data_IF_159900471442
#
_entry.id   IF_159900471442
#
_cell.length_a   1.000
_cell.length_b   1.000
_cell.length_c   1.000
_cell.angle_alpha   90.00
_cell.angle_beta   90.00
_cell.angle_gamma   90.00
#
_symmetry.space_group_name_H-M   'P 1'
#
loop_
_entity.id
_entity.type
_entity.pdbx_description
1 polymer ?
#
# COMPACT_ATOMS: atom_id res chain seq x y z
N UNK A 1 -9.55 -13.27 -0.73
CA UNK A 1 -8.90 -12.04 -2.03
C UNK A 1 -7.47 -12.43 -2.00
N UNK A 2 -6.88 -12.50 -3.05
CA UNK A 2 -5.50 -13.40 -3.93
C UNK A 2 -5.52 -11.85 -3.72
N UNK A 3 -3.95 -10.76 -3.30
CA UNK A 3 -2.96 -10.06 -4.14
C UNK A 3 -1.92 -10.47 -4.41
N UNK A 4 -1.79 -10.17 -5.64
CA UNK A 4 -0.17 -9.98 -6.53
C UNK A 4 0.71 -8.76 -5.72
N UNK A 5 1.77 -8.84 -5.61
CA UNK A 5 2.86 -8.04 -5.95
C UNK A 5 3.36 -7.55 -7.08
N UNK A 6 3.80 -6.56 -7.97
CA UNK A 6 4.22 -6.42 -8.83
C UNK A 6 5.25 -5.26 -8.76
N UNK A 7 6.61 -5.72 -8.66
CA UNK A 7 7.77 -4.67 -8.54
C UNK A 7 7.90 -3.42 -10.31
N UNK A 8 7.83 -2.82 -9.53
CA UNK A 8 8.00 -1.38 -10.71
C UNK A 8 8.55 -0.59 -10.78
N UNK A 9 9.55 0.37 -12.05
CA UNK A 9 10.29 1.35 -11.93
C UNK A 9 11.85 0.73 -11.46
N UNK A 10 12.17 1.19 -10.35
CA UNK A 10 13.52 0.82 -9.50
C UNK A 10 12.72 0.26 -8.35
N UNK A 11 12.26 0.76 -7.32
CA UNK A 11 11.88 0.31 -5.96
C UNK A 11 10.13 0.12 -6.05
N UNK A 12 9.40 1.07 -7.11
CA UNK A 12 8.08 0.79 -6.37
C UNK A 12 7.22 -0.50 -6.44
N UNK A 13 5.99 -0.58 -5.39
CA UNK A 13 5.30 -1.64 -6.13
C UNK A 13 3.45 -0.91 -6.94
N UNK A 14 3.31 -1.63 -7.00
CA UNK A 14 1.96 -1.68 -7.88
C UNK A 14 0.94 -3.20 -7.60
N UNK A 15 -0.27 -3.06 -6.80
CA UNK A 15 -0.89 -4.32 -6.43
C UNK A 15 -2.16 -4.78 -7.43
N UNK A 16 -1.94 -5.81 -7.86
CA UNK A 16 -3.47 -6.33 -8.21
C UNK A 16 -4.53 -7.47 -7.13
N UNK A 17 -5.65 -7.26 -6.54
CA UNK A 17 -6.03 -7.95 -6.03
C UNK A 17 -7.19 -8.56 -6.47
N UNK A 18 -7.16 -9.71 -6.42
CA UNK A 18 -8.28 -10.22 -7.42
C UNK A 18 -9.75 -10.84 -6.15
N UNK A 19 -10.90 -10.88 -6.58
CA UNK A 19 -11.66 -11.34 -5.60
C UNK A 19 -11.76 -12.83 -6.94
N UNK A 20 -11.46 -13.88 -5.82
CA UNK A 20 -11.02 -15.51 -6.82
C UNK A 20 -12.70 -16.23 -7.66
N UNK A 21 -13.63 -15.38 -6.27
CA UNK A 21 -15.23 -15.73 -6.75
C UNK A 21 -15.76 -15.58 -8.38
N UNK A 22 -15.64 -13.77 -8.32
CA UNK A 22 -16.30 -13.06 -9.10
C UNK A 22 -15.13 -13.08 -10.32
N UNK A 23 -14.10 -13.25 -10.25
CA UNK A 23 -12.80 -12.99 -11.16
C UNK A 23 -12.64 -11.55 -11.91
N UNK A 24 -13.06 -10.41 -10.97
CA UNK A 24 -12.54 -9.04 -11.08
C UNK A 24 -11.56 -8.90 -10.27
N UNK A 25 -10.91 -7.71 -10.65
CA UNK A 25 -9.95 -7.38 -9.76
C UNK A 25 -9.70 -5.71 -10.00
N UNK A 26 -9.25 -4.83 -8.71
CA UNK A 26 -8.91 -3.71 -8.39
C UNK A 26 -7.37 -3.75 -8.47
N UNK A 27 -6.73 -2.70 -8.89
CA UNK A 27 -5.36 -2.55 -8.76
C UNK A 27 -5.02 -1.15 -7.75
N UNK A 28 -3.72 -1.05 -7.31
CA UNK A 28 -3.17 0.11 -6.51
C UNK A 28 -2.36 0.21 -7.09
N UNK A 29 -2.40 1.46 -7.17
CA UNK A 29 -1.15 2.24 -7.91
C UNK A 29 -0.30 1.97 -8.85
N UNK A 30 -0.98 2.02 -10.04
CA UNK A 30 -0.63 1.40 -11.61
C UNK A 30 -0.33 1.55 -12.13
N UNK A 31 1.33 2.43 -11.82
CA UNK A 31 2.17 3.46 -12.67
C UNK A 31 2.65 2.93 -13.72
N UNK A 32 2.87 1.78 -14.25
CA UNK A 32 3.00 0.87 -15.18
C UNK A 32 1.78 0.23 -15.74
N UNK A 33 0.91 0.68 -16.36
CA UNK A 33 -0.15 0.26 -17.37
C UNK A 33 -0.14 -0.93 -18.02
N UNK A 34 0.86 -1.02 -18.79
CA UNK A 34 0.65 -2.36 -19.78
C UNK A 34 1.48 -3.48 -19.09
N UNK A 35 2.20 -3.43 -17.81
CA UNK A 35 2.45 -4.75 -17.37
C UNK A 35 1.17 -4.88 -16.05
N UNK A 36 0.61 -4.10 -15.60
CA UNK A 36 -0.32 -4.54 -15.23
C UNK A 36 -1.55 -5.64 -15.85
N UNK A 37 -2.02 -4.86 -16.92
CA UNK A 37 -2.48 -5.25 -18.26
C UNK A 37 -2.27 -7.19 -18.79
N UNK A 38 -1.25 -7.18 -18.84
CA UNK A 38 -0.54 -8.69 -18.87
C UNK A 38 -1.06 -9.39 -17.84
N UNK A 39 -0.70 -9.20 -16.58
CA UNK A 39 -0.85 -9.73 -15.74
C UNK A 39 -2.39 -10.02 -15.29
N UNK A 40 -3.00 -8.91 -15.73
CA UNK A 40 -4.50 -9.38 -15.63
C UNK A 40 -4.94 -9.74 -16.48
N UNK A 41 -4.45 -9.94 -17.89
CA UNK A 41 -5.10 -10.89 -19.24
C UNK A 41 -4.24 -12.64 -18.45
N UNK A 42 -3.04 -12.79 -18.11
CA UNK A 42 -2.57 -13.90 -18.41
C UNK A 42 -3.36 -14.94 -16.27
N UNK A 43 -4.14 -13.52 -15.39
CA UNK A 43 -4.77 -14.26 -14.56
C UNK A 43 -6.00 -14.22 -15.22
N UNK A 44 -6.55 -13.91 -16.03
CA UNK A 44 -8.01 -14.62 -16.86
C UNK A 44 -8.96 -13.44 -15.80
N UNK A 45 -8.85 -12.08 -14.98
CA UNK A 45 -9.48 -11.58 -14.44
C UNK A 45 -9.69 -10.06 -14.95
N UNK A 46 -11.21 -9.54 -14.90
CA UNK A 46 -11.20 -8.07 -15.28
C UNK A 46 -11.11 -7.13 -14.39
N UNK A 47 -10.52 -6.39 -14.92
CA UNK A 47 -9.35 -5.26 -13.73
C UNK A 47 -11.06 -4.07 -13.87
N UNK A 48 -11.62 -3.60 -12.64
CA UNK A 48 -12.88 -2.99 -12.96
C UNK A 48 -12.61 -1.35 -12.00
N UNK A 49 -11.36 -1.19 -10.75
CA UNK A 49 -11.33 0.09 -9.96
C UNK A 49 -9.77 0.35 -9.95
N UNK A 50 -9.54 1.49 -9.41
CA UNK A 50 -7.95 1.63 -9.34
C UNK A 50 -8.25 2.49 -8.00
N UNK A 51 -7.51 1.85 -6.98
CA UNK A 51 -6.97 2.75 -5.62
C UNK A 51 -6.10 3.25 -5.91
N UNK A 52 -5.93 5.06 -5.99
CA UNK A 52 -4.49 6.04 -6.14
C UNK A 52 -4.44 6.43 -4.69
N UNK A 53 -3.41 5.92 -3.93
CA UNK A 53 -2.73 6.35 -3.02
C UNK A 53 -2.65 8.05 -2.94
N UNK A 54 -1.70 8.47 -3.07
CA UNK A 54 -1.72 10.05 -3.87
C UNK A 54 -1.15 10.07 -5.10
N UNK A 55 -1.14 11.49 -5.24
CA UNK A 55 -0.87 12.15 -6.33
C UNK A 55 0.32 12.12 -7.44
N UNK A 56 1.65 11.44 -6.38
CA UNK A 56 3.01 11.64 -7.00
C UNK A 56 3.00 10.67 -8.55
N UNK A 57 3.86 10.71 -9.38
CA UNK A 57 3.53 10.22 -10.85
C UNK A 57 3.83 8.88 -10.53
N UNK A 58 5.11 8.76 -9.89
CA UNK A 58 4.82 6.76 -9.67
C UNK A 58 4.15 5.89 -9.24
N UNK A 59 3.05 6.72 -8.78
CA UNK A 59 1.78 5.79 -8.24
C UNK A 59 0.51 6.07 -9.57
N UNK A 60 0.36 7.12 -9.50
CA UNK A 60 -0.65 8.13 -10.41
C UNK A 60 -0.40 7.83 -12.13
N UNK A 61 0.66 8.08 -12.48
CA UNK A 61 0.88 8.37 -14.16
C UNK A 61 -0.08 6.99 -15.04
N UNK A 62 -0.37 5.78 -14.57
CA UNK A 62 -0.55 4.75 -15.21
C UNK A 62 -2.10 5.47 -15.45
N UNK A 63 -3.16 5.95 -14.10
CA UNK A 63 -4.53 6.60 -14.38
C UNK A 63 -4.83 6.51 -15.78
N UNK A 64 -4.46 7.55 -16.43
CA UNK A 64 -4.86 8.30 -17.87
C UNK A 64 -4.93 7.16 -19.04
N UNK A 65 -3.53 6.44 -18.78
CA UNK A 65 -3.68 5.52 -19.92
C UNK A 65 -4.98 3.87 -19.31
N UNK A 66 -4.83 3.47 -18.28
CA UNK A 66 -5.91 2.47 -18.31
C UNK A 66 -7.21 2.98 -18.36
N UNK A 67 -7.41 4.48 -18.39
CA UNK A 67 -8.90 4.77 -18.93
C UNK A 67 -8.92 4.98 -20.27
N UNK A 68 -8.13 5.01 -20.85
CA UNK A 68 -7.86 4.86 -22.66
C UNK A 68 -8.51 3.34 -22.67
N UNK A 69 -8.05 3.01 -22.29
CA UNK A 69 -7.85 0.88 -22.53
C UNK A 69 -9.02 0.50 -22.00
N UNK A 70 -9.66 0.95 -20.97
CA UNK A 70 -10.82 0.81 -20.23
C UNK A 70 -11.75 1.85 -19.95
N UNK A 71 -12.56 2.54 -20.65
CA UNK A 71 -13.43 4.19 -20.31
C UNK A 71 -14.44 3.67 -19.42
N UNK A 72 -14.88 2.69 -18.85
CA UNK A 72 -15.46 2.67 -17.71
C UNK A 72 -14.99 1.80 -16.31
N UNK A 73 -13.18 2.23 -16.50
CA UNK A 73 -12.55 2.08 -15.22
C UNK A 73 -12.76 3.11 -13.97
N UNK A 74 -12.89 2.42 -12.83
CA UNK A 74 -13.32 3.30 -11.59
C UNK A 74 -11.92 3.87 -11.04
N UNK A 75 -11.80 5.34 -11.20
CA UNK A 75 -10.38 5.57 -10.59
C UNK A 75 -10.66 6.13 -9.46
N UNK A 76 -10.21 5.89 -8.08
CA UNK A 76 -10.66 6.75 -6.71
C UNK A 76 -9.57 7.10 -6.08
N UNK A 77 -9.40 8.11 -5.47
CA UNK A 77 -8.45 8.70 -4.85
C UNK A 77 -8.52 10.21 -4.01
N UNK A 78 -8.10 10.41 -2.69
CA UNK A 78 -7.92 11.74 -2.48
C UNK A 78 -7.67 12.91 -2.43
N UNK A 79 -7.23 13.22 -3.29
CA UNK A 79 -6.71 14.56 -4.07
C UNK A 79 -6.82 14.72 -5.64
N UNK A 80 -7.49 15.78 -5.82
CA UNK A 80 -7.89 16.57 -7.49
C UNK A 80 -6.65 16.38 -8.37
N UNK A 81 -5.03 16.30 -7.62
CA UNK A 81 -3.80 16.51 -8.60
C UNK A 81 -3.82 14.95 -9.15
N UNK A 82 -4.43 13.92 -8.99
CA UNK A 82 -4.74 12.28 -9.10
C UNK A 82 -5.06 12.75 -10.88
N UNK A 83 -3.97 12.35 -11.83
CA UNK A 83 -4.95 12.17 -12.90
C UNK A 83 -5.27 11.24 -13.14
N UNK A 84 -6.47 11.35 -14.23
CA UNK A 84 -7.26 10.27 -14.29
C UNK A 84 -8.29 9.86 -13.30
N UNK A 85 -8.34 11.21 -11.93
CA UNK A 85 -9.51 10.45 -10.96
C UNK A 85 -11.12 10.88 -11.48
N UNK A 86 -11.74 10.12 -11.19
CA UNK A 86 -13.13 9.71 -11.51
C UNK A 86 -13.78 9.60 -10.20
N UNK A 87 -13.37 9.11 -9.10
CA UNK A 87 -13.84 9.33 -7.90
C UNK A 87 -13.50 9.70 -6.49
N UNK A 88 -13.36 11.01 -5.90
CA UNK A 88 -13.03 11.54 -4.76
C UNK A 88 -13.37 10.77 -3.54
N UNK A 89 -12.47 10.18 -2.92
CA UNK A 89 -12.98 9.66 -1.84
C UNK A 89 -12.77 10.19 -0.13
N UNK A 90 -13.48 10.33 0.71
CA UNK A 90 -13.00 10.76 1.85
C UNK A 90 -12.64 10.16 2.97
N UNK A 91 -12.10 10.01 3.81
CA UNK A 91 -12.05 9.34 5.51
C UNK A 91 -13.25 8.61 5.91
N UNK A 92 -12.56 7.27 6.29
CA UNK A 92 -14.17 6.03 6.33
C UNK A 92 -15.00 6.05 5.67
N UNK A 93 -14.80 6.51 3.99
CA UNK A 93 -15.54 5.81 3.13
C UNK A 93 -15.45 4.83 2.92
N UNK A 94 -16.67 3.94 2.84
CA UNK A 94 -16.56 2.76 2.50
C UNK A 94 -16.90 2.50 0.92
N UNK A 95 -16.15 1.68 0.40
CA UNK A 95 -16.34 1.14 -1.15
C UNK A 95 -16.66 -0.41 -0.87
N UNK A 96 -17.27 -1.02 -2.32
CA UNK A 96 -17.59 -2.90 -2.55
C UNK A 96 -17.13 -3.38 -3.33
N UNK A 97 -16.80 -4.06 -3.86
CA UNK A 97 -16.40 -4.26 -5.13
C UNK A 97 -16.94 -5.85 -4.92
N UNK A 98 -17.46 -6.60 -4.97
CA UNK A 98 -18.05 -7.47 -4.97
C UNK A 98 -18.17 -8.43 -3.18
N UNK A 99 -17.08 -9.18 -3.33
CA UNK A 99 -16.87 -9.76 -1.67
C UNK A 99 -15.59 -8.58 -1.03
N UNK A 100 -15.13 -8.26 -1.78
CA UNK A 100 -13.67 -7.04 -1.27
C UNK A 100 -14.80 -5.40 -0.68
N UNK A 101 -14.16 -5.76 0.61
CA UNK A 101 -14.98 -4.61 1.15
C UNK A 101 -13.23 -3.76 1.63
N UNK A 102 -13.78 -2.14 1.26
CA UNK A 102 -12.68 -1.35 1.01
C UNK A 102 -12.80 0.11 2.46
N UNK A 103 -12.06 0.24 3.17
CA UNK A 103 -12.18 1.41 3.65
C UNK A 103 -11.44 2.34 3.66
N UNK A 104 -11.63 3.32 3.00
CA UNK A 104 -10.63 4.71 2.87
C UNK A 104 -10.01 5.39 4.01
N UNK A 105 -8.61 5.51 4.04
CA UNK A 105 -8.23 5.27 5.59
C UNK A 105 -7.44 7.49 5.17
N UNK A 106 -8.15 8.63 5.22
CA UNK A 106 -6.89 9.69 4.79
C UNK A 106 -5.75 9.43 6.00
N UNK A 107 -4.96 9.52 5.57
CA UNK A 107 -3.38 10.31 6.00
C UNK A 107 -2.44 11.33 5.13
N UNK A 108 -2.81 12.60 5.86
CA UNK A 108 -2.12 13.37 5.18
C UNK A 108 -0.82 13.25 6.00
N UNK A 109 0.42 13.13 5.08
CA UNK A 109 1.94 14.08 5.77
C UNK A 109 2.68 14.26 4.36
N UNK A 110 2.60 12.62 4.04
CA UNK A 110 3.82 12.74 2.90
C UNK A 110 2.97 13.28 1.43
N UNK A 111 2.18 13.43 1.34
CA UNK A 111 1.17 14.28 0.25
C UNK A 111 0.28 14.49 1.20
N UNK A 112 -0.85 15.92 0.98
CA UNK A 112 -1.79 16.56 1.68
C UNK A 112 -3.08 15.99 1.28
N UNK A 113 -3.16 14.77 0.44
CA UNK A 113 -4.15 13.99 -0.11
C UNK A 113 -4.06 12.42 -0.15
N UNK A 114 -3.07 12.24 0.73
CA UNK A 114 -2.77 10.66 0.98
C UNK A 114 -4.01 9.66 1.21
N UNK A 115 -4.48 8.91 0.88
CA UNK A 115 -5.19 7.83 1.56
C UNK A 115 -4.29 6.19 1.49
N UNK A 116 -4.85 5.40 2.43
CA UNK A 116 -4.45 4.31 2.76
C UNK A 116 -5.67 3.62 2.66
N UNK A 117 -5.74 2.28 2.05
CA UNK A 117 -6.78 1.67 1.67
C UNK A 117 -6.92 0.22 2.19
N UNK A 118 -7.81 0.24 3.53
CA UNK A 118 -8.27 -1.20 4.31
C UNK A 118 -9.00 -1.85 3.75
N UNK A 119 -8.78 -3.08 3.66
CA UNK A 119 -9.47 -4.44 2.56
C UNK A 119 -9.68 -5.75 3.35
N UNK A 120 -10.98 -5.72 3.54
CA UNK A 120 -11.42 -7.38 3.57
C UNK A 120 -12.24 -7.87 2.65
N UNK A 121 -12.51 -9.30 3.39
CA UNK A 121 -14.03 -9.97 3.08
C UNK A 121 -14.39 -10.04 3.88
N UNK A 122 -15.64 -10.38 4.25
CA UNK A 122 -16.49 -11.05 5.27
C UNK A 122 -16.57 -12.80 5.47
N UNK A 123 -16.33 -13.01 6.67
CA UNK A 123 -16.86 -14.66 6.80
C UNK A 123 -15.16 -14.95 6.08
N UNK A 124 -14.23 -14.66 5.71
CA UNK A 124 -12.58 -14.85 5.49
C UNK A 124 -11.96 -14.87 6.31
N UNK A 125 -11.43 -16.27 6.67
CA UNK A 125 -10.29 -16.88 7.93
C UNK A 125 -9.40 -15.52 7.46
N UNK A 126 -8.55 -15.45 5.99
CA UNK A 126 -7.14 -14.78 5.99
C UNK A 126 -7.54 -13.13 7.02
N UNK A 127 -6.25 -13.24 7.32
CA UNK A 127 -6.13 -11.75 7.79
C UNK A 127 -6.55 -9.97 6.56
N UNK A 128 -6.55 -9.15 7.10
CA UNK A 128 -7.22 -8.36 6.19
C UNK A 128 -5.74 -7.66 5.78
N UNK A 129 -5.72 -6.61 4.64
CA UNK A 129 -4.82 -5.78 4.25
C UNK A 129 -4.56 -4.25 4.12
N UNK A 130 -3.40 -3.27 4.08
CA UNK A 130 -3.46 -2.07 4.42
C UNK A 130 -2.65 -1.94 2.91
N UNK A 131 -3.29 -1.00 1.98
CA UNK A 131 -2.56 -0.22 1.00
C UNK A 131 -1.94 0.41 1.66
N UNK A 132 -0.62 0.98 1.83
CA UNK A 132 -0.17 2.33 2.89
C UNK A 132 0.26 3.52 1.97
N UNK A 133 0.62 3.15 0.31
CA UNK A 133 1.37 4.16 -0.24
C UNK A 133 3.17 4.49 0.58
N UNK A 134 2.88 5.71 0.30
CA UNK A 134 4.03 6.46 1.20
C UNK A 134 3.93 6.92 2.07
N UNK A 135 2.52 6.55 3.21
CA UNK A 135 2.48 6.78 4.61
C UNK A 135 3.61 5.60 5.38
N UNK A 136 3.36 4.50 5.72
CA UNK A 136 3.75 3.73 6.24
C UNK A 136 4.54 2.73 4.89
N UNK A 137 6.03 2.56 5.56
CA UNK A 137 7.00 1.42 4.66
C UNK A 137 7.08 0.16 6.10
N UNK A 138 7.56 -1.00 5.30
CA UNK A 138 8.14 -1.94 6.25
C UNK A 138 9.58 -1.54 6.68
N UNK A 139 9.53 -1.13 8.15
CA UNK A 139 10.38 -0.43 8.86
C UNK A 139 10.51 0.77 8.93
N UNK A 140 9.73 1.50 8.30
CA UNK A 140 9.51 3.26 8.03
C UNK A 140 8.43 4.00 7.72
N UNK A 141 8.62 5.06 7.50
CA UNK A 141 7.41 5.64 6.96
C UNK A 141 8.30 6.92 5.61
N UNK A 142 7.09 7.41 4.87
CA UNK A 142 7.54 8.81 3.79
C UNK A 142 8.12 9.54 4.34
N UNK A 143 8.82 10.53 3.70
CA UNK A 143 8.93 11.68 4.02
C UNK A 143 7.93 12.84 3.96
N UNK A 144 8.27 14.05 4.98
CA UNK A 144 7.09 14.95 5.16
C UNK A 144 7.31 16.03 4.10
N UNK A 145 6.53 15.42 2.80
CA UNK A 145 7.15 16.78 1.90
C UNK A 145 5.71 18.17 2.33
N UNK A 146 4.55 17.24 2.36
CA UNK A 146 3.44 18.23 2.18
C UNK A 146 2.57 18.36 3.76
N UNK A 147 3.27 17.87 4.86
CA UNK A 147 2.94 17.98 6.39
C UNK A 147 3.99 17.50 7.39
N UNK A 148 3.36 17.51 8.61
CA UNK A 148 4.26 17.44 9.81
C UNK A 148 3.94 16.15 10.69
N UNK A 149 5.32 15.95 11.33
CA UNK A 149 5.36 15.13 12.11
C UNK A 149 4.38 14.91 13.26
N UNK A 150 3.68 15.56 13.68
CA UNK A 150 2.23 15.72 14.53
C UNK A 150 1.31 14.55 13.60
N UNK A 151 1.19 15.04 12.05
CA UNK A 151 0.58 14.07 11.36
C UNK A 151 0.73 12.88 11.12
N UNK A 152 2.01 13.17 10.94
CA UNK A 152 2.49 11.31 10.46
C UNK A 152 2.32 10.45 11.85
N UNK A 153 3.02 10.78 13.06
CA UNK A 153 2.09 10.00 13.76
C UNK A 153 0.97 9.64 14.62
N UNK A 154 -0.22 10.66 14.07
CA UNK A 154 -1.44 10.84 14.49
C UNK A 154 -1.99 9.47 13.54
N UNK A 155 -1.31 9.79 11.84
CA UNK A 155 -1.49 8.70 10.89
C UNK A 155 -1.02 7.48 10.95
N UNK A 156 0.17 6.93 11.75
CA UNK A 156 0.46 5.52 11.71
C UNK A 156 0.33 5.42 13.19
N UNK A 157 -0.47 5.83 14.39
CA UNK A 157 -0.80 5.31 15.51
C UNK A 157 -2.28 5.50 15.87
N UNK A 158 -2.68 6.35 15.34
CA UNK A 158 -4.05 7.06 15.33
C UNK A 158 -5.23 6.55 14.26
N UNK A 159 -4.86 6.09 12.82
CA UNK A 159 -5.19 5.62 12.18
C UNK A 159 -5.00 4.62 11.48
N UNK A 160 -3.64 4.04 11.57
CA UNK A 160 -3.08 2.58 10.70
C UNK A 160 -2.93 1.86 11.85
N UNK A 161 -2.46 2.32 13.31
CA UNK A 161 -1.98 1.69 14.51
C UNK A 161 -3.46 1.12 15.16
N UNK A 162 -4.47 1.48 14.91
CA UNK A 162 -5.61 1.01 15.45
C UNK A 162 -6.26 -0.09 14.52
N UNK A 163 -5.90 -0.78 13.37
CA UNK A 163 -6.29 -1.71 12.67
C UNK A 163 -6.43 -2.70 13.57
N UNK A 164 -6.64 -4.18 12.81
CA UNK A 164 -5.93 -5.01 13.80
C UNK A 164 -4.81 -5.68 13.47
N UNK A 165 -4.34 -6.01 14.13
CA UNK A 165 -2.37 -6.53 14.44
C UNK A 165 -2.09 -7.25 13.45
N UNK A 166 -3.09 -8.22 13.22
CA UNK A 166 -2.55 -9.39 11.68
C UNK A 166 -2.69 -8.62 10.52
N UNK A 167 -3.59 -7.40 10.80
CA UNK A 167 -3.83 -6.81 8.84
C UNK A 167 -2.25 -6.64 8.52
N UNK A 168 -2.20 -7.31 6.92
CA UNK A 168 -1.31 -7.58 6.07
C UNK A 168 -0.56 -5.92 5.72
N UNK A 169 1.01 -5.48 5.42
CA UNK A 169 0.81 -4.13 5.05
C UNK A 169 1.48 -4.38 3.90
N UNK A 170 0.86 -3.21 3.08
CA UNK A 170 1.90 -3.47 0.85
C UNK A 170 1.73 -1.91 1.15
N UNK A 171 3.20 -1.36 0.79
CA UNK A 171 3.52 -0.33 0.87
C UNK A 171 4.12 -0.04 -0.29
N UNK A 172 4.40 1.62 -0.29
CA UNK A 172 4.80 2.11 -2.02
C UNK A 172 6.08 1.32 -2.67
N UNK A 173 6.97 1.05 -1.66
CA UNK A 173 8.30 0.88 -2.18
C UNK A 173 9.33 -0.09 -1.76
N UNK A 174 10.68 -0.72 -2.03
CA UNK A 174 11.26 -1.27 -1.42
C UNK A 174 12.26 -0.81 -1.01
N UNK A 175 12.00 -0.21 0.51
CA UNK A 175 13.00 0.45 0.86
C UNK A 175 13.34 -0.41 2.38
N UNK A 176 12.85 -1.78 2.58
CA UNK A 176 13.05 -2.28 3.78
C UNK A 176 14.21 -2.34 4.28
N UNK A 177 15.83 -2.81 3.60
CA UNK A 177 17.19 -2.99 3.95
C UNK A 177 17.47 -1.19 4.26
N UNK A 178 16.94 -0.10 3.48
CA UNK A 178 17.70 1.00 4.16
C UNK A 178 16.84 1.06 5.52
N UNK A 179 15.57 1.03 5.63
CA UNK A 179 14.81 1.25 6.66
C UNK A 179 15.27 0.97 7.76
N UNK A 180 15.51 -0.71 8.07
CA UNK A 180 16.17 -1.35 8.84
C UNK A 180 17.38 -0.99 9.11
N UNK A 181 18.57 -0.50 8.46
CA UNK A 181 19.55 0.23 8.61
C UNK A 181 19.57 1.67 9.85
N UNK A 182 18.62 2.03 9.08
CA UNK A 182 18.06 3.30 10.29
C UNK A 182 17.74 2.52 11.48
N UNK A 183 16.66 1.78 11.18
CA UNK A 183 16.10 1.39 12.84
C UNK A 183 17.34 0.59 13.39
N UNK A 184 18.00 -0.12 13.19
CA UNK A 184 19.21 -0.59 13.73
C UNK A 184 20.71 0.98 14.36
N UNK A 185 20.25 1.92 13.82
CA UNK A 185 21.28 2.83 14.34
C UNK A 185 20.01 3.57 15.29
N UNK A 186 18.69 3.54 15.60
CA UNK A 186 18.03 4.28 16.32
C UNK A 186 17.76 2.70 17.55
N UNK A 187 17.82 1.82 17.55
CA UNK A 187 17.87 1.14 18.72
C UNK A 187 18.43 -0.46 18.39
N UNK A 188 19.91 -0.27 18.87
CA UNK A 188 20.90 -1.22 18.14
C UNK A 188 20.84 -2.33 18.84
N UNK A 189 20.36 -2.39 19.85
CA UNK A 189 20.00 -3.74 21.00
C UNK A 189 18.57 -4.41 20.62
N UNK A 190 17.80 -4.13 19.81
CA UNK A 190 16.54 -4.30 19.44
C UNK A 190 16.91 -5.65 18.53
N UNK A 191 16.63 -7.00 19.10
CA UNK A 191 16.68 -8.06 18.25
C UNK A 191 15.97 -8.46 17.48
N UNK A 192 14.24 -8.18 17.59
CA UNK A 192 13.80 -7.64 16.23
C UNK A 192 13.59 -7.00 14.72
N UNK A 193 14.43 -5.77 14.81
CA UNK A 193 15.63 -5.24 13.95
C UNK A 193 16.44 -6.18 13.17
N UNK A 194 17.11 -6.44 13.98
CA UNK A 194 18.08 -7.66 13.62
C UNK A 194 17.80 -8.38 12.72
N UNK A 195 17.07 -9.43 13.27
CA UNK A 195 16.31 -10.65 12.58
C UNK A 195 15.24 -10.57 11.83
N UNK A 196 14.76 -9.08 11.43
CA UNK A 196 14.42 -8.33 10.17
C UNK A 196 15.05 -7.63 9.27
N UNK A 197 16.34 -7.35 9.62
CA UNK A 197 17.34 -7.23 8.85
C UNK A 197 17.81 -8.26 7.57
N UNK A 198 17.99 -9.32 8.63
CA UNK A 198 18.76 -10.42 8.15
C UNK A 198 17.52 -11.46 6.92
N UNK A 199 16.61 -11.01 7.55
CA UNK A 199 15.64 -11.52 6.64
C UNK A 199 15.33 -10.92 5.60
N UNK A 200 15.37 -9.71 5.66
CA UNK A 200 15.12 -8.83 4.15
C UNK A 200 16.37 -9.13 3.12
N UNK A 201 17.55 -8.98 3.76
CA UNK A 201 18.85 -8.87 3.08
C UNK A 201 18.81 -10.60 2.30
N UNK A 202 18.09 -11.78 2.96
CA UNK A 202 17.79 -13.26 2.38
C UNK A 202 16.76 -12.87 1.23
N UNK A 203 15.93 -11.72 1.18
CA UNK A 203 15.03 -11.83 0.04
C UNK A 203 15.77 -10.88 -0.85
N UNK A 204 16.12 -10.21 -1.00
CA UNK A 204 16.71 -9.10 -1.34
C UNK A 204 17.70 -10.08 -2.41
N UNK A 205 18.86 -10.93 -1.56
CA UNK A 205 19.68 -11.89 -2.36
C UNK A 205 18.84 -12.97 -3.61
N UNK A 206 17.53 -13.04 -3.17
CA UNK A 206 16.46 -13.94 -4.01
C UNK A 206 15.66 -13.13 -4.95
N UNK A 207 16.15 -11.66 -5.24
CA UNK A 207 14.89 -11.10 -5.94
C UNK A 207 13.63 -11.09 -5.48
N UNK A 208 13.11 -11.59 -4.28
CA UNK A 208 12.08 -11.60 -3.81
C UNK A 208 11.19 -9.95 -2.96
N UNK A 209 10.45 -9.82 -3.27
CA UNK A 209 9.49 -8.47 -2.11
C UNK A 209 9.55 -8.87 -0.77
N UNK A 210 9.66 -7.72 -0.23
CA UNK A 210 9.59 -7.76 1.22
C UNK A 210 8.63 -7.40 1.99
N UNK A 211 7.51 -7.17 1.09
CA UNK A 211 6.16 -7.06 1.42
C UNK A 211 5.34 -8.38 1.31
N UNK A 212 4.39 -8.63 1.96
CA UNK A 212 3.72 -7.91 2.98
C UNK A 212 4.77 -8.38 4.25
N UNK A 213 4.38 -7.01 4.97
CA UNK A 213 4.95 -7.21 6.44
C UNK A 213 3.41 -7.11 7.62
N UNK A 214 3.13 -7.32 8.67
CA UNK A 214 1.92 -7.09 9.27
C UNK A 214 2.27 -6.12 10.48
N UNK A 215 0.80 -5.16 10.85
CA UNK A 215 0.88 -3.94 11.90
C UNK A 215 1.75 -4.20 13.16
N UNK A 216 1.40 -5.99 13.70
CA UNK A 216 1.70 -6.41 14.04
C UNK A 216 3.35 -6.28 14.71
N UNK A 217 3.76 -6.80 13.69
CA UNK A 217 5.30 -6.78 12.83
C UNK A 217 5.97 -5.35 13.42
N UNK A 218 4.80 -4.70 12.12
CA UNK A 218 5.65 -3.30 12.33
C UNK A 218 5.80 -2.32 14.13
N UNK A 219 4.68 -2.84 14.91
CA UNK A 219 5.44 -2.30 16.01
C UNK A 219 6.50 -3.00 16.91
N UNK A 220 6.97 -3.71 16.45
CA UNK A 220 8.65 -4.33 17.08
C UNK A 220 9.76 -3.79 16.52
N UNK A 221 9.54 -3.41 15.20
CA UNK A 221 10.37 -3.15 14.68
C UNK A 221 10.98 -1.70 13.83
N UNK A 222 9.77 -0.83 13.86
CA UNK A 222 9.67 0.29 12.97
C UNK A 222 9.79 1.70 14.01
N UNK A 223 10.48 2.30 13.35
CA UNK A 223 10.74 3.15 14.83
C UNK A 223 10.14 4.42 14.46
N UNK A 224 9.61 4.48 13.99
CA UNK A 224 8.33 5.94 13.98
C UNK A 224 6.63 5.20 14.47
N UNK A 225 6.99 3.83 14.33
CA UNK A 225 5.84 3.14 15.54
C UNK A 225 6.28 2.91 16.63
N UNK A 226 7.42 3.02 17.26
CA UNK A 226 7.75 3.19 18.82
C UNK A 226 8.24 4.20 18.94
N UNK A 227 7.77 5.30 19.74
CA UNK A 227 8.13 6.97 20.15
C UNK A 227 7.70 6.71 21.31
N UNK A 228 7.73 5.64 22.30
CA UNK A 228 6.99 5.86 23.41
C UNK A 228 7.92 5.25 24.59
#
# INVERSE_FOLDING_TARGET
MRVKVISILEDNYMYLIIDEQSKEAIAVDPAVPHRLLEIVKREGVRLTAVLTTHHHWDHARGNEALLKDIPDLQVYGGDDRITGLTHKVTHSQELKFNAINVRCLFTPCHTSGHMCYFLWEDDCPDSPAVFTGDTLFVGGCGKFFEGTAEQMYHNLTEVLGTLPQDTKVFCGHEYTIKNLKFAMLVEPENERVKEKLSWARARDDDDKPTVPSTLLEEFEYNPFLRLS
#
